data_IF_964832613542
#
_entry.id   IF_964832613542
#
_cell.length_a   1.000
_cell.length_b   1.000
_cell.length_c   1.000
_cell.angle_alpha   90.00
_cell.angle_beta   90.00
_cell.angle_gamma   90.00
#
_symmetry.space_group_name_H-M   'P 1'
#
loop_
_entity.id
_entity.type
_entity.pdbx_description
1 polymer ?
#
# COMPACT_ATOMS: atom_id res chain seq x y z
N UNK A 1 -49.71 40.43 32.83
CA UNK A 1 -48.97 41.23 31.57
C UNK A 1 -47.33 40.77 30.76
N UNK A 2 -47.32 39.66 31.44
CA UNK A 2 -45.57 39.70 31.13
C UNK A 2 -45.20 37.85 30.86
N UNK A 3 -46.66 37.51 30.45
CA UNK A 3 -46.31 35.91 29.84
C UNK A 3 -46.56 35.06 28.58
N UNK A 4 -46.99 36.16 27.73
CA UNK A 4 -47.69 35.92 26.82
C UNK A 4 -46.48 36.61 25.35
N UNK A 5 -45.42 37.32 25.78
CA UNK A 5 -44.83 37.87 24.69
C UNK A 5 -43.69 37.02 24.39
N UNK A 6 -43.40 35.94 25.57
CA UNK A 6 -42.31 34.83 25.32
C UNK A 6 -42.16 33.66 24.38
N UNK A 7 -43.46 33.35 23.57
CA UNK A 7 -43.69 32.10 22.76
C UNK A 7 -43.64 32.56 21.40
N UNK A 8 -43.06 33.88 20.92
CA UNK A 8 -43.49 34.22 19.38
C UNK A 8 -42.02 34.41 18.80
N UNK A 9 -40.78 34.17 19.95
CA UNK A 9 -39.66 34.59 19.54
C UNK A 9 -38.24 33.97 19.13
N UNK A 10 -39.24 32.29 19.23
CA UNK A 10 -38.14 31.47 19.44
C UNK A 10 -38.40 30.54 17.72
N UNK A 11 -38.61 31.11 16.85
CA UNK A 11 -39.00 30.47 15.11
C UNK A 11 -37.78 30.73 14.11
N UNK A 12 -36.81 31.23 14.39
CA UNK A 12 -36.03 31.94 13.80
C UNK A 12 -34.25 31.27 14.38
N UNK A 13 -33.57 30.58 13.18
CA UNK A 13 -32.05 30.28 13.78
C UNK A 13 -31.43 29.35 14.82
N UNK A 14 -31.32 27.96 14.33
CA UNK A 14 -30.37 27.85 14.74
C UNK A 14 -30.17 25.98 14.19
N UNK A 15 -30.29 25.77 12.88
CA UNK A 15 -29.85 24.49 12.31
C UNK A 15 -28.66 24.72 12.29
N UNK A 16 -27.97 23.75 13.39
CA UNK A 16 -26.54 23.53 13.89
C UNK A 16 -26.89 21.95 13.52
N UNK A 17 -26.15 21.62 12.82
CA UNK A 17 -25.70 20.30 12.33
C UNK A 17 -24.74 20.15 13.36
N UNK A 18 -25.20 19.09 14.22
CA UNK A 18 -24.09 18.50 15.70
C UNK A 18 -23.50 17.75 14.90
N UNK A 19 -22.17 18.12 14.78
CA UNK A 19 -21.16 17.36 13.79
C UNK A 19 -21.04 16.12 15.51
N UNK A 20 -21.57 15.20 15.04
CA UNK A 20 -21.25 13.77 15.71
C UNK A 20 -20.05 13.63 15.98
N UNK A 21 -19.00 14.36 17.50
CA UNK A 21 -17.70 14.02 17.47
C UNK A 21 -18.04 12.42 18.85
N UNK A 22 -18.00 11.46 17.59
CA UNK A 22 -17.49 10.38 17.85
C UNK A 22 -16.19 10.36 19.21
N UNK A 23 -16.75 9.98 20.52
CA UNK A 23 -15.09 9.51 20.95
C UNK A 23 -14.75 8.93 20.58
N UNK A 24 -13.55 9.10 20.06
CA UNK A 24 -12.44 8.32 19.38
C UNK A 24 -12.02 7.29 20.54
N UNK A 25 -12.42 6.03 20.86
CA UNK A 25 -11.72 5.01 21.90
C UNK A 25 -10.32 4.37 21.19
N UNK A 26 -9.25 5.34 20.91
CA UNK A 26 -8.02 4.46 20.65
C UNK A 26 -7.63 3.62 21.10
N UNK A 27 -7.60 2.67 20.96
CA UNK A 27 -7.35 1.39 21.54
C UNK A 27 -5.83 0.65 20.68
N UNK A 28 -5.86 1.40 20.16
CA UNK A 28 -4.27 1.44 19.35
C UNK A 28 -3.22 1.74 20.09
N UNK A 29 -2.02 1.51 20.25
CA UNK A 29 -0.64 2.00 20.60
C UNK A 29 -0.09 3.05 19.83
N UNK A 30 0.11 4.23 20.45
CA UNK A 30 0.70 5.26 19.29
C UNK A 30 2.23 4.93 18.18
N UNK A 31 1.58 5.45 17.27
CA UNK A 31 2.48 4.88 16.14
C UNK A 31 1.86 3.74 15.27
N UNK A 32 0.18 3.98 15.60
CA UNK A 32 -0.40 2.66 14.68
C UNK A 32 -0.70 3.46 13.35
N UNK A 33 -0.40 2.93 12.33
CA UNK A 33 -1.12 3.55 11.08
C UNK A 33 -2.90 3.26 10.92
N UNK A 34 -3.34 4.07 10.55
CA UNK A 34 -5.04 4.11 10.92
C UNK A 34 -5.66 4.18 9.39
N UNK A 35 -4.55 3.70 8.13
CA UNK A 35 -5.11 4.47 6.76
C UNK A 35 -6.23 3.15 6.57
N UNK A 36 -7.23 3.62 5.80
CA UNK A 36 -8.23 2.85 5.59
C UNK A 36 -8.97 3.60 4.36
N UNK A 37 -10.07 2.95 3.32
CA UNK A 37 -10.43 2.87 2.52
C UNK A 37 -9.80 3.07 1.47
N UNK A 38 -10.61 3.66 0.12
CA UNK A 38 -10.21 3.97 -1.27
C UNK A 38 -8.78 4.73 -1.37
N UNK A 39 -8.16 5.27 -0.55
CA UNK A 39 -6.91 6.33 -0.65
C UNK A 39 -5.76 5.05 -0.50
N UNK A 40 -6.02 4.54 0.89
CA UNK A 40 -5.35 3.00 1.12
C UNK A 40 -4.92 1.88 -0.04
N UNK A 41 -6.13 1.60 -0.33
CA UNK A 41 -6.40 0.70 -1.65
C UNK A 41 -5.20 1.33 -2.75
N UNK A 42 -5.40 2.67 -3.21
CA UNK A 42 -4.54 3.07 -4.16
C UNK A 42 -3.29 2.96 -4.09
N UNK A 43 -2.65 3.09 -2.21
CA UNK A 43 -1.56 3.04 -1.94
C UNK A 43 -1.15 1.91 -2.38
N UNK A 44 -1.61 0.71 -1.74
CA UNK A 44 -1.14 -0.75 -1.80
C UNK A 44 -0.80 -0.81 -3.15
N UNK A 45 -1.47 -0.53 -4.07
CA UNK A 45 -2.21 -0.90 -5.59
C UNK A 45 -0.52 -0.63 -6.24
N UNK A 46 -0.63 0.84 -5.93
CA UNK A 46 0.77 1.65 -6.75
C UNK A 46 1.79 1.24 -6.20
N UNK A 47 2.15 0.62 -4.78
CA UNK A 47 3.45 0.06 -4.09
C UNK A 47 3.35 -0.93 -4.77
N UNK A 48 2.52 -1.95 -5.06
CA UNK A 48 2.84 -3.42 -5.66
C UNK A 48 2.96 -2.82 -7.33
N UNK A 49 2.51 -2.21 -8.11
CA UNK A 49 2.80 -1.72 -9.54
C UNK A 49 4.36 -1.60 -9.52
N UNK A 50 4.94 -0.33 -8.14
CA UNK A 50 6.34 0.31 -8.61
C UNK A 50 7.26 -0.73 -8.93
N UNK A 51 6.69 -2.05 -7.60
CA UNK A 51 8.05 -3.33 -7.96
C UNK A 51 7.53 -3.97 -9.08
N UNK A 52 6.43 -4.24 -9.50
CA UNK A 52 6.75 -5.03 -10.65
C UNK A 52 7.15 -4.51 -11.85
N UNK A 53 7.11 -3.14 -11.56
CA UNK A 53 7.46 -2.16 -12.96
C UNK A 53 8.96 -2.59 -12.70
N UNK A 54 9.68 -2.49 -11.82
CA UNK A 54 11.38 -2.40 -11.08
C UNK A 54 11.40 -3.93 -11.76
N UNK A 55 10.82 -5.26 -11.97
CA UNK A 55 11.68 -6.18 -12.48
C UNK A 55 10.98 -6.59 -13.85
N UNK A 56 10.10 -5.97 -14.02
CA UNK A 56 9.28 -5.93 -15.53
C UNK A 56 10.63 -6.35 -16.90
N UNK A 57 11.31 -5.86 -17.09
CA UNK A 57 12.42 -5.68 -17.50
C UNK A 57 13.82 -6.90 -17.66
N UNK A 58 13.73 -7.65 -16.67
CA UNK A 58 14.42 -8.87 -16.32
C UNK A 58 13.33 -9.83 -17.24
N UNK A 59 12.33 -9.79 -17.41
CA UNK A 59 11.72 -11.04 -17.95
C UNK A 59 12.07 -11.66 -19.69
N UNK A 60 12.56 -12.69 -19.88
CA UNK A 60 12.87 -13.19 -20.87
C UNK A 60 14.00 -13.27 -20.96
N UNK A 61 14.57 -14.26 -22.23
CA UNK A 61 15.84 -14.35 -22.79
C UNK A 61 16.53 -12.79 -22.94
N UNK A 62 16.16 -12.26 -23.64
CA UNK A 62 16.44 -10.50 -23.60
C UNK A 62 16.69 -9.76 -22.15
N UNK A 63 16.21 -10.37 -21.18
CA UNK A 63 15.97 -9.62 -19.92
C UNK A 63 17.32 -8.31 -19.53
N UNK A 64 17.03 -7.38 -19.51
CA UNK A 64 18.00 -6.67 -18.47
C UNK A 64 18.50 -7.26 -17.30
N UNK A 65 19.75 -7.05 -16.97
CA UNK A 65 20.08 -7.39 -15.35
C UNK A 65 20.07 -6.00 -14.78
N UNK A 66 19.93 -5.97 -13.43
CA UNK A 66 19.91 -4.69 -12.55
C UNK A 66 21.22 -4.84 -11.52
N UNK A 67 21.82 -3.38 -11.61
CA UNK A 67 22.76 -3.01 -11.01
C UNK A 67 21.90 -3.02 -9.68
N UNK A 68 21.96 -3.40 -8.49
CA UNK A 68 21.98 -2.74 -7.20
C UNK A 68 22.84 -2.35 -6.50
N UNK A 69 22.79 -1.42 -5.75
CA UNK A 69 24.12 -1.30 -4.58
C UNK A 69 22.97 -1.02 -3.52
N UNK A 70 23.51 -2.02 -2.65
CA UNK A 70 23.00 -1.79 -0.94
C UNK A 70 24.37 -1.33 -0.28
N UNK A 71 23.99 -0.76 0.75
CA UNK A 71 25.57 -0.27 1.71
C UNK A 71 26.29 -1.25 1.81
N UNK A 72 26.35 -2.68 1.28
CA UNK A 72 27.19 -3.40 1.50
C UNK A 72 28.11 -3.85 0.62
N UNK A 73 27.64 -3.66 -0.71
CA UNK A 73 28.19 -3.57 -2.09
C UNK A 73 27.64 -3.25 -3.11
N UNK A 74 27.76 -3.69 -4.09
CA UNK A 74 27.08 -3.94 -5.75
C UNK A 74 27.15 -5.15 -6.16
N UNK A 75 25.84 -5.50 -6.34
CA UNK A 75 25.37 -6.80 -7.24
C UNK A 75 24.99 -6.66 -8.47
N UNK A 76 24.99 -7.18 -9.60
CA UNK A 76 24.08 -7.47 -10.58
C UNK A 76 23.40 -8.20 -10.89
N UNK A 77 22.15 -8.78 -11.05
CA UNK A 77 21.13 -9.99 -11.35
C UNK A 77 20.13 -10.12 -12.20
N UNK A 78 19.64 -10.77 -13.10
CA UNK A 78 18.50 -10.75 -13.79
C UNK A 78 17.31 -11.86 -12.99
N UNK A 79 17.76 -12.15 -12.25
CA UNK A 79 16.59 -12.91 -11.16
C UNK A 79 15.63 -12.22 -10.37
N UNK A 80 14.60 -12.44 -10.51
CA UNK A 80 13.49 -11.64 -9.73
C UNK A 80 13.44 -12.11 -8.31
N UNK A 81 13.78 -13.15 -8.04
CA UNK A 81 14.06 -13.71 -6.62
C UNK A 81 14.91 -12.91 -6.02
N UNK A 82 16.45 -13.15 -6.36
CA UNK A 82 17.67 -12.32 -5.69
C UNK A 82 16.90 -10.83 -5.90
N UNK A 83 16.77 -10.16 -7.09
CA UNK A 83 16.26 -8.50 -6.81
C UNK A 83 15.36 -8.11 -6.34
N UNK A 84 14.49 -9.09 -5.79
CA UNK A 84 13.33 -8.55 -5.11
C UNK A 84 14.01 -9.16 -3.11
N UNK A 85 14.60 -9.94 -2.75
CA UNK A 85 15.65 -9.67 -1.87
C UNK A 85 16.70 -8.76 -1.56
N UNK A 86 16.81 -8.32 -2.63
CA UNK A 86 18.26 -6.47 -2.47
C UNK A 86 17.17 -5.43 -1.95
N UNK A 87 16.03 -5.72 -2.97
CA UNK A 87 15.30 -4.21 -2.63
C UNK A 87 14.59 -4.51 -1.32
N UNK A 88 15.09 -3.19 -0.63
CA UNK A 88 14.69 -2.36 0.40
C UNK A 88 13.12 -2.18 1.05
N UNK A 89 12.40 -3.11 0.74
CA UNK A 89 10.56 -2.98 0.40
C UNK A 89 9.90 -2.46 1.82
N UNK A 90 9.62 -1.62 1.88
CA UNK A 90 9.05 -1.03 3.33
C UNK A 90 7.46 -1.24 3.22
N UNK A 91 7.22 -0.94 1.91
CA UNK A 91 5.47 -0.66 2.40
C UNK A 91 4.70 -2.46 2.33
N UNK A 92 3.94 -2.59 2.94
CA UNK A 92 3.49 -3.92 3.13
C UNK A 92 2.93 -4.79 2.31
N UNK A 93 2.24 -4.24 1.42
CA UNK A 93 1.28 -4.74 0.16
C UNK A 93 2.38 -5.49 -0.90
N UNK A 94 3.32 -4.37 -1.02
CA UNK A 94 4.84 -4.96 -1.68
C UNK A 94 5.42 -5.79 -1.47
N UNK A 95 5.45 -6.20 0.33
CA UNK A 95 6.07 -7.41 0.28
C UNK A 95 5.68 -8.16 0.39
N UNK A 96 4.18 -8.58 0.13
CA UNK A 96 3.31 -9.80 -0.07
C UNK A 96 4.07 -9.81 -1.67
N UNK A 97 4.26 -9.36 -2.79
CA UNK A 97 4.82 -9.86 -3.40
C UNK A 97 6.39 -10.64 -3.53
N UNK A 98 7.31 -10.04 -2.93
CA UNK A 98 8.54 -10.74 -2.56
C UNK A 98 8.36 -12.47 -1.69
N UNK A 99 7.30 -12.43 -0.93
CA UNK A 99 7.03 -13.46 -0.57
C UNK A 99 6.63 -14.57 -1.62
N UNK A 100 5.57 -13.96 -2.29
CA UNK A 100 5.28 -14.80 -3.11
C UNK A 100 6.57 -15.41 -4.10
N UNK A 101 6.96 -14.25 -4.72
CA UNK A 101 8.75 -14.92 -5.58
C UNK A 101 9.39 -16.09 -4.75
N UNK A 102 9.80 -15.43 -3.62
CA UNK A 102 10.60 -16.30 -2.69
C UNK A 102 9.84 -18.27 -2.99
N UNK A 103 8.76 -17.41 -2.53
CA UNK A 103 7.98 -18.90 -2.31
C UNK A 103 8.12 -19.33 -3.93
N UNK A 104 7.77 -18.75 -4.82
CA UNK A 104 8.00 -19.83 -6.29
C UNK A 104 9.06 -20.34 -6.37
N UNK A 105 10.40 -19.63 -5.60
CA UNK A 105 12.38 -19.84 -6.25
C UNK A 105 11.98 -20.77 -5.31
N UNK A 106 11.65 -21.04 -4.22
CA UNK A 106 11.45 -22.36 -3.42
C UNK A 106 11.13 -23.77 -3.72
N UNK A 107 9.79 -23.16 -4.71
CA UNK A 107 8.93 -24.59 -4.85
C UNK A 107 9.07 -25.30 -6.47
N UNK A 108 9.70 -24.51 -7.48
CA UNK A 108 10.06 -24.29 -8.75
C UNK A 108 11.50 -24.17 -9.37
N UNK A 109 11.94 -22.92 -8.05
CA UNK A 109 13.16 -22.82 -9.00
C UNK A 109 13.14 -21.61 -10.71
N UNK A 110 12.40 -21.53 -10.87
CA UNK A 110 11.58 -20.92 -12.35
C UNK A 110 10.51 -19.85 -12.25
N UNK A 111 10.11 -18.90 -12.80
CA UNK A 111 8.95 -18.00 -13.27
C UNK A 111 8.86 -16.75 -12.26
N UNK A 112 10.14 -16.75 -11.16
CA UNK A 112 10.17 -16.03 -10.34
C UNK A 112 10.14 -14.06 -10.59
N UNK A 113 10.50 -14.14 -11.70
CA UNK A 113 10.05 -12.66 -12.35
C UNK A 113 8.72 -12.69 -13.08
N UNK A 114 7.92 -13.98 -13.67
CA UNK A 114 6.87 -13.85 -14.41
C UNK A 114 5.87 -13.96 -13.60
N UNK A 115 6.07 -14.57 -11.63
CA UNK A 115 4.71 -14.37 -11.35
C UNK A 115 4.28 -13.00 -10.48
N UNK A 116 5.69 -12.05 -10.24
CA UNK A 116 5.92 -10.87 -10.06
C UNK A 116 4.63 -9.78 -10.93
N UNK A 117 5.43 -9.78 -12.05
CA UNK A 117 4.96 -9.01 -12.92
C UNK A 117 3.01 -9.33 -13.40
N UNK A 118 3.07 -10.90 -13.15
CA UNK A 118 1.60 -11.29 -13.14
C UNK A 118 0.74 -10.46 -12.12
N UNK A 119 1.31 -10.53 -11.18
CA UNK A 119 0.55 -10.30 -10.06
C UNK A 119 0.46 -8.43 -9.71
N UNK A 120 1.29 -7.51 -10.69
CA UNK A 120 0.94 -6.45 -10.71
C UNK A 120 0.10 -6.15 -11.97
N UNK A 121 -0.06 -6.88 -12.85
CA UNK A 121 -0.97 -6.37 -14.07
C UNK A 121 -2.22 -6.97 -13.24
N UNK A 122 -2.61 -7.66 -12.54
CA UNK A 122 -4.05 -8.19 -11.86
C UNK A 122 -4.20 -7.41 -10.86
N UNK A 123 -3.22 -6.09 -10.39
CA UNK A 123 -3.84 -5.69 -9.26
C UNK A 123 -4.09 -3.51 -10.24
N UNK A 124 -3.68 -3.41 -11.69
CA UNK A 124 -3.36 -2.70 -12.32
C UNK A 124 -5.54 -2.08 -12.65
#
# INVERSE_FOLDING_TARGET
FCTLLCHRYYHHHFFVRRVMIQPQLILLREGTDTSQGKPQLLSNINACINVADTVKSTLGPCGMDKLIHNGRGVQISNDGATIMNLLEIVHPAARCLVDVARAQDHEVGDGTTSVVVLAGEILK
#
